data_IF_499460289662
#
_entry.id   IF_499460289662
#
_cell.length_a   1.000
_cell.length_b   1.000
_cell.length_c   1.000
_cell.angle_alpha   90.00
_cell.angle_beta   90.00
_cell.angle_gamma   90.00
#
_symmetry.space_group_name_H-M   'P 1'
#
loop_
_entity.id
_entity.type
_entity.pdbx_description
1 polymer ?
#
# COMPACT_ATOMS: atom_id res chain seq x y z
N UNK A 1 8.61 -14.68 8.79
CA UNK A 1 9.22 -14.53 7.55
C UNK A 1 8.26 -15.91 6.58
N UNK A 2 8.81 -16.85 7.12
CA UNK A 2 8.08 -18.16 6.82
C UNK A 2 6.66 -18.49 6.54
N UNK A 3 5.96 -18.19 7.67
CA UNK A 3 4.27 -17.80 7.05
C UNK A 3 3.46 -17.04 6.34
N UNK A 4 4.41 -15.76 6.07
CA UNK A 4 4.26 -14.74 5.17
C UNK A 4 4.54 -15.20 3.68
N UNK A 5 5.53 -15.87 4.02
CA UNK A 5 5.90 -16.71 2.32
C UNK A 5 4.91 -17.86 1.95
N UNK A 6 4.61 -18.50 2.60
CA UNK A 6 3.59 -19.18 2.54
C UNK A 6 2.21 -19.13 1.98
N UNK A 7 1.80 -17.85 3.11
CA UNK A 7 0.77 -17.01 2.57
C UNK A 7 0.27 -16.45 1.24
N UNK A 8 1.60 -15.88 0.15
CA UNK A 8 2.06 -15.25 -0.48
C UNK A 8 1.72 -16.20 -1.64
N UNK A 9 2.61 -17.63 -0.84
CA UNK A 9 2.35 -18.76 -2.07
C UNK A 9 1.25 -19.03 -2.43
N UNK A 10 0.22 -19.49 -1.28
CA UNK A 10 -1.23 -19.40 -1.30
C UNK A 10 -1.98 -18.75 -2.07
N UNK A 11 -1.85 -17.22 -2.54
CA UNK A 11 -1.91 -16.67 -3.08
C UNK A 11 -2.06 -17.14 -4.57
N UNK A 12 -0.57 -17.04 -4.84
CA UNK A 12 -0.28 -17.79 -5.93
C UNK A 12 -0.71 -18.96 -7.10
N UNK A 13 -1.25 -19.67 -6.01
CA UNK A 13 -1.47 -21.19 -5.89
C UNK A 13 -3.36 -20.69 -6.41
N UNK A 14 -3.72 -20.06 -5.81
CA UNK A 14 -5.25 -19.58 -5.97
C UNK A 14 -5.64 -18.69 -7.53
N UNK A 15 -4.43 -18.10 -7.59
CA UNK A 15 -4.38 -17.00 -8.93
C UNK A 15 -3.88 -18.16 -10.25
N UNK A 16 -3.06 -19.24 -9.85
CA UNK A 16 -2.67 -20.20 -10.95
C UNK A 16 -4.17 -21.04 -11.23
N UNK A 17 -5.19 -21.33 -10.00
CA UNK A 17 -6.11 -22.27 -10.32
C UNK A 17 -7.39 -21.16 -11.50
N UNK A 18 -7.39 -20.00 -10.77
CA UNK A 18 -8.41 -19.33 -11.59
C UNK A 18 -7.52 -19.13 -13.32
N UNK A 19 -6.53 -19.28 -13.14
CA UNK A 19 -5.99 -18.76 -14.91
C UNK A 19 -6.09 -19.88 -15.33
N UNK A 20 -5.88 -21.22 -14.88
CA UNK A 20 -6.18 -22.74 -15.57
C UNK A 20 -7.54 -23.00 -16.08
N UNK A 21 -8.27 -22.48 -14.97
CA UNK A 21 -10.21 -22.39 -15.15
C UNK A 21 -10.34 -21.98 -16.38
N UNK A 22 -10.11 -20.48 -16.69
CA UNK A 22 -10.13 -19.45 -17.41
C UNK A 22 -9.80 -20.15 -18.94
N UNK A 23 -8.43 -20.87 -18.32
CA UNK A 23 -7.73 -21.24 -20.01
C UNK A 23 -8.25 -22.65 -20.44
N UNK A 24 -8.53 -23.36 -19.74
CA UNK A 24 -9.74 -25.08 -19.76
C UNK A 24 -10.93 -24.11 -20.55
N UNK A 25 -11.17 -23.26 -20.35
CA UNK A 25 -12.55 -22.72 -20.82
C UNK A 25 -12.48 -21.88 -22.50
N UNK A 26 -11.21 -21.61 -22.11
CA UNK A 26 -10.72 -21.11 -23.63
C UNK A 26 -10.94 -19.57 -23.57
N UNK A 27 -11.26 -18.98 -22.61
CA UNK A 27 -11.65 -17.58 -22.03
C UNK A 27 -10.32 -16.94 -21.72
N UNK A 28 -9.05 -17.45 -21.05
CA UNK A 28 -7.80 -17.05 -20.79
C UNK A 28 -7.57 -15.71 -21.85
N UNK A 29 -7.49 -15.89 -23.31
CA UNK A 29 -6.79 -15.26 -24.06
C UNK A 29 -7.58 -13.96 -24.34
N UNK A 30 -8.93 -14.11 -24.12
CA UNK A 30 -9.84 -12.50 -23.88
C UNK A 30 -9.96 -11.74 -22.67
N UNK A 31 -9.52 -12.40 -21.85
CA UNK A 31 -9.66 -11.63 -20.34
C UNK A 31 -8.28 -11.12 -19.81
N UNK A 32 -8.73 -9.59 -19.80
CA UNK A 32 -7.65 -8.73 -19.14
C UNK A 32 -7.47 -9.04 -17.69
N UNK A 33 -5.97 -9.46 -17.24
CA UNK A 33 -5.81 -9.57 -16.02
C UNK A 33 -5.03 -8.60 -15.60
N UNK A 34 -5.53 -8.02 -14.27
CA UNK A 34 -4.93 -6.90 -13.27
C UNK A 34 -4.39 -7.43 -12.07
N UNK A 35 -3.16 -7.45 -11.58
CA UNK A 35 -2.73 -8.21 -10.41
C UNK A 35 -2.19 -6.64 -9.48
N UNK A 36 -2.41 -6.69 -8.46
CA UNK A 36 -1.65 -5.68 -7.76
C UNK A 36 -1.68 -5.84 -6.11
N UNK A 37 -1.04 -5.35 -5.28
CA UNK A 37 -1.06 -4.77 -4.06
C UNK A 37 -1.68 -3.53 -3.59
N UNK A 38 -2.70 -3.27 -2.64
CA UNK A 38 -3.22 -2.05 -2.31
C UNK A 38 -2.67 -0.87 -1.70
N UNK A 39 -1.33 -1.32 -1.10
CA UNK A 39 -0.28 -0.58 -0.43
C UNK A 39 0.91 -0.92 -0.46
N UNK A 40 1.69 -0.50 0.48
CA UNK A 40 3.49 -0.89 0.34
C UNK A 40 3.44 -1.80 1.91
N UNK A 41 3.99 -2.64 1.91
CA UNK A 41 4.47 -3.39 2.68
C UNK A 41 3.87 -3.01 4.41
N UNK A 42 3.68 -4.01 5.30
CA UNK A 42 3.06 -3.70 6.65
C UNK A 42 4.08 -3.85 7.85
N UNK A 43 4.32 -2.38 7.92
CA UNK A 43 5.44 -2.09 8.99
C UNK A 43 4.98 -2.04 10.18
N UNK A 44 3.68 -1.89 10.83
CA UNK A 44 3.18 -1.43 12.26
C UNK A 44 4.11 -2.51 13.22
N UNK A 45 3.92 -2.29 14.14
CA UNK A 45 4.08 -2.79 15.56
C UNK A 45 2.69 -2.68 16.37
N UNK A 46 1.81 -3.86 16.05
CA UNK A 46 0.51 -3.72 16.17
C UNK A 46 0.37 -3.86 17.58
N UNK A 47 1.13 -4.01 18.54
CA UNK A 47 1.19 -3.76 20.08
C UNK A 47 1.07 -2.62 20.55
N UNK A 48 1.55 -1.77 20.29
CA UNK A 48 1.93 -0.47 20.78
C UNK A 48 0.26 0.47 20.03
N UNK A 49 -0.41 -0.29 19.45
CA UNK A 49 -1.43 0.49 19.22
C UNK A 49 -2.82 0.37 20.34
N UNK A 50 -3.34 1.69 21.32
CA UNK A 50 -4.40 1.18 22.66
C UNK A 50 -5.38 1.07 21.67
N UNK A 51 -5.92 -0.27 22.80
CA UNK A 51 -7.27 -0.55 22.32
C UNK A 51 -8.19 -0.52 23.43
N UNK A 52 -9.14 0.57 23.41
CA UNK A 52 -10.20 0.85 24.02
C UNK A 52 -9.64 0.70 25.80
N UNK A 53 -9.94 1.94 26.77
CA UNK A 53 -9.94 1.77 28.37
C UNK A 53 -8.89 1.01 28.84
N UNK A 54 -7.57 0.88 28.81
CA UNK A 54 -7.08 -0.10 29.85
C UNK A 54 -6.50 -1.26 29.60
N UNK A 55 -6.96 -1.88 28.04
CA UNK A 55 -5.93 -2.78 27.67
C UNK A 55 -5.28 -2.22 26.09
N UNK A 56 -4.32 -3.42 25.95
CA UNK A 56 -3.73 -3.77 24.81
C UNK A 56 -3.64 -4.66 23.76
N UNK A 57 -3.39 -4.36 22.75
CA UNK A 57 -3.77 -5.72 21.88
C UNK A 57 -2.62 -7.25 22.34
N UNK A 58 -1.38 -6.60 23.02
CA UNK A 58 -0.74 -7.24 23.42
C UNK A 58 -1.44 -8.20 24.35
N UNK A 59 -1.94 -7.74 25.29
CA UNK A 59 -3.39 -8.66 26.64
C UNK A 59 -3.79 -9.41 25.67
N UNK A 60 -4.79 -9.08 25.19
CA UNK A 60 -5.73 -9.47 23.97
C UNK A 60 -5.44 -11.20 24.31
N UNK A 61 -4.07 -10.56 23.02
CA UNK A 61 -3.34 -11.96 22.40
C UNK A 61 -3.00 -12.84 23.43
N UNK A 62 -2.42 -12.48 24.46
CA UNK A 62 -1.53 -13.23 25.55
C UNK A 62 -2.75 -14.11 26.19
N UNK A 63 -3.94 -13.53 26.38
CA UNK A 63 -5.08 -14.05 26.67
C UNK A 63 -5.66 -15.08 26.19
N UNK A 64 -5.55 -15.15 25.02
CA UNK A 64 -6.57 -15.90 23.70
C UNK A 64 -6.14 -16.31 22.52
N UNK A 65 -4.58 -16.25 22.40
CA UNK A 65 -3.84 -16.42 21.24
C UNK A 65 -2.46 -17.36 21.44
N UNK A 66 -2.46 -18.48 20.81
CA UNK A 66 -1.43 -19.10 21.16
C UNK A 66 -0.14 -18.97 20.03
N UNK A 67 1.13 -18.02 20.35
CA UNK A 67 2.23 -17.45 19.86
C UNK A 67 3.59 -18.76 19.83
N UNK A 68 2.89 -20.08 20.81
CA UNK A 68 4.48 -20.91 20.83
C UNK A 68 4.90 -21.16 19.20
N UNK A 69 6.31 -21.28 19.53
CA UNK A 69 6.50 -21.79 17.84
C UNK A 69 5.96 -22.56 16.90
N UNK A 70 5.99 -23.61 17.28
CA UNK A 70 5.13 -25.28 17.32
C UNK A 70 3.47 -24.71 16.62
N UNK A 71 2.63 -23.32 16.97
CA UNK A 71 1.55 -22.91 17.01
C UNK A 71 1.53 -21.79 15.91
N UNK A 72 2.49 -21.51 15.45
CA UNK A 72 2.42 -19.57 14.98
C UNK A 72 1.90 -20.32 13.06
N UNK A 73 1.14 -19.30 12.83
CA UNK A 73 0.56 -19.70 11.56
C UNK A 73 -0.86 -19.95 11.80
N UNK A 74 -1.19 -21.42 12.67
CA UNK A 74 -2.25 -21.64 13.18
C UNK A 74 -3.68 -20.57 13.10
N UNK A 75 -4.32 -21.03 13.01
CA UNK A 75 -5.99 -20.38 13.32
C UNK A 75 -5.93 -19.71 14.62
N UNK A 76 -5.56 -19.97 15.68
CA UNK A 76 -5.59 -19.31 17.30
C UNK A 76 -4.41 -18.67 17.32
N UNK A 77 -3.25 -18.27 16.65
CA UNK A 77 -2.27 -17.55 16.38
C UNK A 77 -2.69 -16.37 15.88
N UNK A 78 -1.96 -15.08 16.28
CA UNK A 78 -1.73 -13.83 16.01
C UNK A 78 -0.32 -12.67 16.24
N UNK A 79 0.29 -13.07 14.91
CA UNK A 79 1.64 -12.37 14.82
C UNK A 79 1.24 -11.58 13.60
N UNK A 80 2.78 -10.63 13.32
CA UNK A 80 2.65 -9.66 12.54
C UNK A 80 4.69 -9.35 12.51
N UNK A 81 5.20 -9.25 11.12
CA UNK A 81 6.06 -9.69 10.90
C UNK A 81 7.91 -8.26 11.57
N UNK A 82 6.65 -7.24 11.44
CA UNK A 82 7.27 -5.71 11.76
C UNK A 82 7.74 -5.06 11.02
N UNK A 83 8.62 -3.89 11.41
CA UNK A 83 9.05 -2.71 10.30
C UNK A 83 10.12 -3.32 9.68
N UNK A 84 11.00 -4.36 9.97
CA UNK A 84 12.53 -4.85 9.40
C UNK A 84 11.71 -5.43 8.24
N UNK A 85 11.50 -6.88 8.49
CA UNK A 85 10.52 -7.46 6.95
C UNK A 85 9.86 -6.72 6.34
N UNK A 86 9.08 -5.61 6.80
CA UNK A 86 8.48 -4.47 5.73
C UNK A 86 9.01 -4.15 5.27
N UNK A 87 10.61 -3.30 5.35
CA UNK A 87 11.96 -2.69 4.72
C UNK A 87 12.26 -3.93 3.76
N UNK A 88 12.94 -4.87 4.37
CA UNK A 88 13.25 -5.88 3.43
C UNK A 88 12.28 -5.65 2.03
N UNK A 89 10.91 -5.56 1.86
CA UNK A 89 10.35 -5.86 1.15
C UNK A 89 9.73 -4.54 0.40
N UNK A 90 10.19 -3.09 0.87
CA UNK A 90 9.92 -1.89 0.37
C UNK A 90 11.36 -2.10 -0.51
N UNK A 91 12.31 -1.87 0.39
CA UNK A 91 13.81 -1.56 -0.71
C UNK A 91 13.96 -1.57 -1.69
N UNK A 92 14.33 -0.59 -2.66
CA UNK A 92 15.30 0.77 -1.73
C UNK A 92 14.25 1.73 -1.76
N UNK A 93 13.03 2.11 -1.75
CA UNK A 93 12.11 2.99 -1.43
C UNK A 93 12.30 2.96 0.12
N UNK A 94 11.97 4.17 0.85
CA UNK A 94 11.49 4.73 1.91
C UNK A 94 10.20 3.96 2.45
N UNK A 95 10.00 4.02 3.76
CA UNK A 95 8.91 3.54 4.42
C UNK A 95 7.92 2.70 4.18
N UNK A 96 6.78 2.15 4.28
CA UNK A 96 6.24 0.74 4.39
C UNK A 96 4.87 1.39 4.44
N UNK A 97 3.55 0.52 4.51
CA UNK A 97 1.79 0.85 4.73
C UNK A 97 1.98 2.26 5.56
N UNK A 98 0.64 3.14 5.43
CA UNK A 98 0.45 4.51 5.97
C UNK A 98 1.49 5.07 5.73
N UNK A 99 2.34 5.37 5.10
CA UNK A 99 3.55 6.08 4.72
C UNK A 99 3.30 6.75 3.08
N UNK A 100 3.60 8.09 2.99
CA UNK A 100 3.02 8.80 1.90
C UNK A 100 4.53 8.59 1.03
N UNK A 101 5.63 7.87 1.36
CA UNK A 101 6.99 7.94 0.71
C UNK A 101 6.95 6.83 -0.69
N UNK A 102 8.04 6.61 -1.27
CA UNK A 102 7.73 5.74 -2.83
C UNK A 102 7.62 4.58 -2.56
N UNK A 103 6.86 3.94 -4.19
CA UNK A 103 6.76 2.97 -3.97
C UNK A 103 7.47 3.05 -5.72
N UNK A 104 8.49 1.42 -5.39
CA UNK A 104 9.20 0.87 -6.87
C UNK A 104 8.72 0.13 -7.74
N UNK A 105 9.22 0.47 -9.09
CA UNK A 105 8.51 -0.40 -10.12
C UNK A 105 9.88 -0.56 -11.10
N UNK A 106 9.65 -1.26 -12.25
CA UNK A 106 10.38 -1.81 -13.27
C UNK A 106 9.74 -1.06 -14.41
N UNK A 107 9.09 0.26 -14.38
CA UNK A 107 8.82 1.11 -14.66
C UNK A 107 8.81 2.59 -14.82
N UNK A 108 9.54 3.17 -15.38
CA UNK A 108 9.60 4.64 -14.77
C UNK A 108 8.33 5.44 -14.86
N UNK A 109 7.33 4.98 -15.86
CA UNK A 109 6.40 5.59 -16.19
C UNK A 109 5.45 6.25 -14.80
N UNK A 110 4.50 7.17 -14.52
CA UNK A 110 4.23 7.20 -13.06
C UNK A 110 2.82 6.67 -13.82
N UNK A 111 2.41 5.84 -12.91
CA UNK A 111 0.63 5.72 -13.31
C UNK A 111 0.13 5.21 -11.51
N UNK A 112 -1.05 5.57 -11.35
CA UNK A 112 -1.46 5.15 -9.99
C UNK A 112 -3.02 4.92 -10.24
N UNK A 113 -3.68 4.05 -9.33
CA UNK A 113 -5.08 3.44 -9.04
C UNK A 113 -6.09 3.97 -9.71
N UNK A 114 -5.82 5.57 -9.84
CA UNK A 114 -6.76 6.23 -10.81
C UNK A 114 -6.96 5.93 -12.43
N UNK A 115 -6.01 5.15 -12.90
CA UNK A 115 -5.64 5.34 -14.05
C UNK A 115 -6.42 3.62 -14.55
N UNK A 116 -6.69 3.11 -13.57
CA UNK A 116 -7.25 1.80 -13.87
C UNK A 116 -8.44 1.82 -14.21
N UNK A 117 -9.72 2.47 -13.81
CA UNK A 117 -10.60 2.63 -14.09
C UNK A 117 -11.23 3.21 -15.50
N UNK A 118 -10.52 4.34 -15.85
CA UNK A 118 -11.04 4.98 -17.02
C UNK A 118 -10.26 3.60 -18.13
N UNK A 119 -8.66 2.81 -17.73
CA UNK A 119 -8.61 2.24 -18.62
C UNK A 119 -9.48 0.87 -19.14
N UNK A 120 -10.15 0.50 -17.69
CA UNK A 120 -11.05 -0.52 -17.65
C UNK A 120 -12.20 -0.12 -19.00
N UNK A 121 -13.12 1.16 -18.65
CA UNK A 121 -13.50 1.74 -19.76
C UNK A 121 -13.77 1.62 -21.27
N UNK A 122 -11.94 1.84 -21.46
CA UNK A 122 -11.33 1.87 -22.66
C UNK A 122 -11.74 0.34 -23.78
N UNK A 123 -11.63 -0.60 -22.62
CA UNK A 123 -11.62 -2.06 -23.27
C UNK A 123 -13.00 -2.67 -24.19
N UNK A 124 -12.92 -2.76 -25.73
CA UNK A 124 -14.12 -2.88 -26.50
C UNK A 124 -15.33 -3.43 -25.74
N UNK A 125 -16.34 -3.11 -25.66
CA UNK A 125 -17.56 -3.59 -25.72
C UNK A 125 -17.80 -3.12 -23.68
N UNK A 126 -17.56 -2.13 -23.75
CA UNK A 126 -17.61 -1.60 -21.97
C UNK A 126 -18.01 0.13 -22.11
N UNK A 127 -18.10 0.34 -23.35
CA UNK A 127 -18.61 1.85 -23.83
C UNK A 127 -20.23 2.61 -23.52
N UNK A 128 -21.07 1.47 -22.30
CA UNK A 128 -22.27 1.68 -22.18
C UNK A 128 -22.69 2.44 -20.81
N UNK A 129 -22.44 2.73 -19.96
CA UNK A 129 -22.86 3.32 -19.15
C UNK A 129 -22.57 5.26 -19.43
N UNK A 130 -23.45 5.40 -19.55
CA UNK A 130 -23.53 7.16 -19.84
C UNK A 130 -23.27 7.94 -18.83
N UNK A 131 -22.51 7.71 -17.69
CA UNK A 131 -21.67 9.07 -16.65
C UNK A 131 -20.78 9.59 -17.98
N UNK A 132 -20.68 10.59 -17.55
CA UNK A 132 -19.53 11.32 -17.92
C UNK A 132 -18.66 11.38 -16.76
N UNK A 133 -18.27 10.21 -16.48
CA UNK A 133 -16.81 10.14 -15.51
C UNK A 133 -15.73 11.53 -15.97
N UNK A 134 -15.70 12.38 -15.26
CA UNK A 134 -14.50 13.14 -15.10
C UNK A 134 -13.29 12.53 -14.48
N UNK A 135 -12.87 11.51 -14.94
CA UNK A 135 -11.69 11.11 -14.90
C UNK A 135 -11.75 10.80 -16.65
N UNK A 136 -11.01 12.28 -16.80
CA UNK A 136 -10.55 12.46 -18.40
C UNK A 136 -9.69 11.12 -18.68
N UNK A 137 -10.35 10.83 -19.91
CA UNK A 137 -9.72 9.33 -20.13
C UNK A 137 -8.15 9.66 -20.56
N UNK A 138 -7.18 9.26 -19.62
CA UNK A 138 -5.84 9.93 -19.74
C UNK A 138 -5.88 8.85 -20.63
N UNK A 139 -5.42 8.25 -21.80
CA UNK A 139 -4.59 7.57 -22.47
C UNK A 139 -3.04 8.30 -22.40
N UNK A 140 -2.76 8.12 -20.70
CA UNK A 140 -1.10 8.59 -20.27
C UNK A 140 -0.24 7.15 -20.57
N UNK A 141 -0.20 6.52 -21.34
CA UNK A 141 1.02 6.22 -21.89
C UNK A 141 2.45 7.00 -21.17
N UNK A 142 2.11 7.75 -20.98
CA UNK A 142 3.67 8.85 -20.08
C UNK A 142 2.45 9.89 -19.69
N UNK A 143 3.24 9.83 -17.72
CA UNK A 143 2.83 11.07 -17.22
C UNK A 143 3.33 11.99 -17.68
N UNK A 144 2.64 13.00 -18.52
CA UNK A 144 3.35 14.80 -18.71
C UNK A 144 4.20 15.15 -17.76
N UNK A 145 4.67 15.79 -18.03
CA UNK A 145 5.47 16.32 -16.56
C UNK A 145 4.77 17.63 -16.15
N UNK A 146 3.58 17.65 -16.19
CA UNK A 146 2.83 19.29 -15.44
C UNK A 146 2.12 18.06 -14.63
N UNK A 147 1.82 16.87 -14.59
CA UNK A 147 0.94 15.87 -13.85
C UNK A 147 1.49 16.28 -12.44
N UNK A 148 0.06 16.46 -11.66
CA UNK A 148 0.10 16.73 -10.41
C UNK A 148 -0.74 15.35 -9.90
N UNK A 149 -0.11 14.66 -8.71
CA UNK A 149 -0.94 13.91 -8.13
C UNK A 149 -0.59 13.98 -6.40
N UNK A 150 -1.68 13.88 -5.53
CA UNK A 150 -1.70 14.41 -3.63
C UNK A 150 -2.45 13.13 -3.44
N UNK A 151 -1.16 12.75 -2.48
CA UNK A 151 -1.78 11.80 -1.38
C UNK A 151 -1.77 12.62 0.40
N UNK A 152 -2.92 12.61 0.59
CA UNK A 152 -2.99 12.76 2.06
C UNK A 152 -3.68 11.10 3.16
N UNK A 153 -2.96 11.00 4.11
CA UNK A 153 -3.31 10.10 5.28
C UNK A 153 -2.62 10.26 6.78
N UNK A 154 -3.89 10.36 7.59
CA UNK A 154 -3.40 9.86 8.92
C UNK A 154 -2.81 11.46 9.32
N UNK A 155 -2.92 12.41 8.39
CA UNK A 155 -1.97 13.92 8.89
C UNK A 155 -0.48 14.11 8.15
N UNK A 156 -0.30 13.00 7.41
CA UNK A 156 1.23 13.33 6.45
C UNK A 156 0.41 13.51 5.30
N UNK A 157 0.76 14.25 3.92
CA UNK A 157 0.68 14.16 2.86
C UNK A 157 1.90 14.65 1.61
N UNK A 158 1.61 14.41 0.93
CA UNK A 158 2.76 14.22 -0.21
C UNK A 158 2.07 14.90 -1.89
N UNK A 159 2.57 16.00 -2.49
CA UNK A 159 2.40 15.96 -3.46
C UNK A 159 3.63 15.71 -4.59
N UNK A 160 3.27 15.35 -5.56
CA UNK A 160 4.22 15.20 -6.70
C UNK A 160 3.81 15.85 -8.12
N UNK A 161 4.58 16.57 -8.49
CA UNK A 161 4.64 17.25 -10.01
C UNK A 161 5.57 16.71 -11.18
N UNK A 162 5.17 16.22 -11.83
CA UNK A 162 6.31 15.08 -12.38
C UNK A 162 7.56 14.35 -11.98
N UNK A 163 8.65 14.37 -11.66
CA UNK A 163 9.52 13.81 -10.94
C UNK A 163 9.95 14.55 -9.51
N UNK A 164 8.98 15.87 -9.59
CA UNK A 164 8.85 16.17 -8.03
C UNK A 164 8.21 15.79 -7.09
N UNK A 165 8.66 15.47 -6.06
CA UNK A 165 7.89 14.85 -4.71
C UNK A 165 7.86 15.91 -3.60
N UNK A 166 7.36 16.62 -3.10
CA UNK A 166 7.18 17.12 -1.83
C UNK A 166 6.74 16.48 -0.78
N UNK A 167 6.94 15.89 0.40
CA UNK A 167 6.47 15.63 2.02
C UNK A 167 6.27 16.39 3.17
N UNK A 168 5.22 15.79 3.08
CA UNK A 168 4.89 16.80 4.86
C UNK A 168 4.98 15.40 5.44
N UNK A 169 5.25 15.30 6.75
CA UNK A 169 5.27 14.24 7.59
C UNK A 169 5.07 14.46 8.93
N UNK A 170 4.00 14.85 9.28
CA UNK A 170 3.60 14.88 10.75
C UNK A 170 4.97 14.63 11.64
N UNK A 171 4.45 16.26 12.77
CA UNK A 171 5.85 15.85 13.91
C UNK A 171 4.92 14.63 14.54
N UNK A 172 5.69 13.78 14.92
CA UNK A 172 5.31 13.04 16.40
C UNK A 172 4.72 13.58 17.66
N UNK A 173 3.83 13.37 17.91
CA UNK A 173 2.90 14.04 19.41
C UNK A 173 4.28 14.13 20.30
N UNK A 174 4.44 15.65 20.21
CA UNK A 174 5.31 16.08 21.53
C UNK A 174 4.87 15.31 22.65
N UNK A 175 5.87 14.80 23.23
CA UNK A 175 5.76 14.84 24.87
C UNK A 175 4.91 16.26 25.54
N UNK A 176 4.07 16.06 26.13
CA UNK A 176 3.63 17.52 27.01
C UNK A 176 4.52 18.12 27.21
N UNK A 177 4.69 19.64 26.05
CA UNK A 177 5.69 20.48 25.95
C UNK A 177 5.95 21.09 27.30
N UNK A 178 7.35 22.07 27.99
CA UNK A 178 7.49 22.41 28.67
C UNK A 178 7.14 23.61 27.61
N UNK A 179 6.52 24.87 27.76
CA UNK A 179 6.11 26.10 27.02
C UNK A 179 7.01 26.80 26.00
N UNK A 180 8.03 26.52 25.27
CA UNK A 180 9.25 27.03 24.92
C UNK A 180 9.65 26.30 23.39
N UNK A 181 9.06 25.87 23.11
CA UNK A 181 9.67 25.04 21.74
C UNK A 181 9.14 25.20 20.28
N UNK A 182 8.29 25.43 19.99
CA UNK A 182 7.86 25.60 18.89
C UNK A 182 8.73 26.21 17.23
N UNK A 183 9.57 24.71 17.34
CA UNK A 183 10.45 25.09 16.19
C UNK A 183 9.21 24.05 14.94
N UNK A 184 9.10 24.84 13.86
CA UNK A 184 8.16 24.55 12.84
C UNK A 184 9.61 24.00 11.67
N UNK A 185 10.24 22.68 11.77
CA UNK A 185 10.83 21.82 11.41
C UNK A 185 10.23 21.25 9.95
N UNK A 186 10.21 22.11 9.21
CA UNK A 186 9.29 21.85 7.08
C UNK A 186 10.40 21.45 7.00
N UNK A 187 10.03 19.97 6.79
CA UNK A 187 11.91 19.26 6.55
C UNK A 187 11.24 19.16 4.46
N UNK A 188 11.74 20.02 3.87
CA UNK A 188 11.38 19.80 2.26
C UNK A 188 12.72 18.46 2.09
N UNK A 189 12.33 17.64 2.22
CA UNK A 189 12.90 16.33 1.21
C UNK A 189 13.15 16.52 -0.16
N UNK A 190 13.48 17.15 -0.92
CA UNK A 190 13.56 17.79 -2.47
C UNK A 190 13.88 15.96 -2.93
N UNK A 191 13.23 15.24 -3.11
CA UNK A 191 14.36 13.82 -3.54
C UNK A 191 14.32 13.98 -5.17
N UNK A 192 15.48 14.01 -6.02
CA UNK A 192 15.60 13.85 -7.06
C UNK A 192 15.81 12.20 -7.49
N UNK A 193 15.31 11.99 -8.41
CA UNK A 193 15.23 10.35 -8.86
C UNK A 193 16.00 10.88 -10.26
#
# INVERSE_FOLDING_TARGET
MEIFAAMVELVDVTVGRTRDYLASTGEWNDTFVLFMSDNGAEGQLLEAIPILAGATLEDVIKKYCDNSLEDLGNHNSVVWYGPQWASAATAPNRGAKSCTTEDGSITNTLTTVMDILPKALDLPGLNTLGTNFEAETLHRSKANQTDIIGWEQFGIAAVRVGHWKALYLAPLPAEPENENSTVFRFLFSLISF
#
